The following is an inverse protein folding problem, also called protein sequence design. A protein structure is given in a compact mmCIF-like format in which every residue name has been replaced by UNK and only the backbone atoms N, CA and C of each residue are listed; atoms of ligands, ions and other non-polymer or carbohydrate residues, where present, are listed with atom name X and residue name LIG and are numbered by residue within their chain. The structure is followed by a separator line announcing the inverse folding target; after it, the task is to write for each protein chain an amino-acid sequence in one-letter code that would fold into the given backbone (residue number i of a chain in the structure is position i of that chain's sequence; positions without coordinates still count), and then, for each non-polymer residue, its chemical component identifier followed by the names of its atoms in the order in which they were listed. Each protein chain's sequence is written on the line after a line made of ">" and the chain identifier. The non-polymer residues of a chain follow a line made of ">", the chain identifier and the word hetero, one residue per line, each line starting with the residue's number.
data_IF_036196056179
#
_entry.id   IF_036196056179
#
_cell.length_a   1.000
_cell.length_b   1.000
_cell.length_c   1.000
_cell.angle_alpha   90.00
_cell.angle_beta   90.00
_cell.angle_gamma   90.00
#
_symmetry.space_group_name_H-M   'P 1'
#
loop_
_entity.id
_entity.type
_entity.pdbx_description
1 polymer ?
#
# COMPACT_ATOMS: atom_id res chain seq x y z
N UNK A 1 -15.02 9.47 -2.49
CA UNK A 1 -15.14 7.86 -1.81
C UNK A 1 -15.93 8.42 -0.48
N UNK A 2 -17.38 7.29 -0.21
CA UNK A 2 -17.64 7.22 1.05
C UNK A 2 -17.21 7.01 1.95
N UNK A 3 -16.74 7.53 2.68
CA UNK A 3 -15.59 7.38 3.96
C UNK A 3 -16.63 7.04 5.01
N UNK A 4 -17.96 7.38 5.00
CA UNK A 4 -18.74 7.10 6.11
C UNK A 4 -19.34 5.78 6.19
N UNK A 5 -19.20 4.53 5.16
CA UNK A 5 -19.27 3.38 5.31
C UNK A 5 -18.38 2.44 5.52
N UNK A 6 -17.22 2.94 5.98
CA UNK A 6 -15.71 2.42 6.21
C UNK A 6 -16.13 2.03 7.50
N UNK A 7 -15.30 0.51 7.75
CA UNK A 7 -15.37 0.57 9.59
C UNK A 7 -13.73 0.42 9.62
N UNK A 8 -13.54 1.54 10.02
CA UNK A 8 -12.00 1.46 10.48
C UNK A 8 -11.86 0.16 11.95
N UNK A 9 -12.64 -0.34 12.69
CA UNK A 9 -12.38 -1.02 13.41
C UNK A 9 -11.79 -2.63 12.94
N UNK A 10 -12.17 -2.64 11.83
CA UNK A 10 -12.29 -4.10 11.35
C UNK A 10 -10.96 -3.95 10.68
N UNK A 11 -10.24 -2.76 10.62
CA UNK A 11 -8.35 -2.75 9.92
C UNK A 11 -7.65 -3.20 11.26
N UNK A 12 -7.03 -4.01 10.33
CA UNK A 12 -5.81 -4.48 11.42
C UNK A 12 -4.24 -4.12 11.00
N UNK A 13 -3.50 -5.08 11.91
CA UNK A 13 -1.86 -4.75 11.52
C UNK A 13 -1.34 -6.40 10.93
N UNK A 14 -2.38 -6.81 10.76
CA UNK A 14 -1.53 -8.58 11.03
C UNK A 14 -1.16 -8.69 9.17
N UNK A 15 -1.90 -8.21 8.43
CA UNK A 15 -1.89 -8.41 6.82
C UNK A 15 -0.80 -7.27 6.26
N UNK A 16 -0.29 -7.33 5.35
CA UNK A 16 0.42 -6.19 4.71
C UNK A 16 1.66 -6.31 5.22
N UNK A 17 2.87 -5.10 3.98
CA UNK A 17 4.07 -5.34 4.41
C UNK A 17 4.22 -4.07 5.53
N UNK A 18 4.64 -4.35 6.46
CA UNK A 18 5.41 -3.48 8.12
C UNK A 18 6.18 -2.93 7.57
N UNK A 19 6.44 -1.38 7.20
CA UNK A 19 7.90 -0.82 7.21
C UNK A 19 7.98 0.18 8.57
N UNK A 20 9.43 0.20 9.35
CA UNK A 20 9.21 0.77 10.35
C UNK A 20 9.10 0.06 11.77
N UNK A 21 9.51 1.09 12.84
CA UNK A 21 9.33 0.20 13.72
C UNK A 21 7.95 -0.79 14.43
N UNK A 22 8.08 -1.84 14.61
CA UNK A 22 6.82 -2.85 15.63
C UNK A 22 6.00 -2.12 16.36
N UNK A 23 6.91 -1.40 17.40
CA UNK A 23 6.53 -0.57 18.44
C UNK A 23 5.79 1.36 18.37
N UNK A 24 6.05 1.57 16.77
CA UNK A 24 5.85 2.47 16.27
C UNK A 24 4.49 3.03 16.43
N UNK A 25 4.13 3.81 17.56
CA UNK A 25 2.58 4.35 18.07
C UNK A 25 1.69 4.50 16.91
N UNK A 26 2.14 5.36 16.22
CA UNK A 26 1.39 5.22 14.60
C UNK A 26 1.59 4.17 14.33
N UNK A 27 0.32 3.31 13.34
CA UNK A 27 0.17 2.79 12.01
C UNK A 27 -0.39 3.49 11.23
N UNK A 28 0.09 3.50 9.89
CA UNK A 28 -0.60 3.98 8.67
C UNK A 28 -0.78 3.22 7.58
N UNK A 29 -2.07 2.64 7.64
CA UNK A 29 -2.18 1.81 7.25
C UNK A 29 -2.77 2.14 5.28
N UNK A 30 -2.72 1.52 4.20
CA UNK A 30 -2.68 1.65 3.33
C UNK A 30 -3.07 0.70 2.13
N UNK A 31 -4.13 0.61 1.80
CA UNK A 31 -4.93 -0.15 1.16
C UNK A 31 -4.63 0.13 -0.39
N UNK A 32 -3.78 -0.31 -1.18
CA UNK A 32 -3.25 0.00 -2.19
C UNK A 32 -3.14 -1.07 -3.36
N UNK A 33 -3.23 -0.37 -4.93
CA UNK A 33 -2.51 -1.17 -6.34
C UNK A 33 -1.64 -0.65 -6.67
N UNK A 34 -0.28 -1.17 -7.11
CA UNK A 34 0.59 -0.31 -7.54
C UNK A 34 0.11 -0.43 -9.31
N UNK A 35 -0.82 -1.07 -9.81
CA UNK A 35 -1.35 -0.18 -11.02
C UNK A 35 -1.91 0.92 -11.18
N UNK A 36 -2.38 1.73 -10.02
CA UNK A 36 -3.78 2.40 -9.68
C UNK A 36 -2.65 3.83 -10.09
N UNK A 37 -3.15 4.64 -10.93
CA UNK A 37 -2.72 5.85 -10.96
C UNK A 37 -2.91 7.10 -9.61
N UNK A 38 -3.85 6.70 -9.16
CA UNK A 38 -3.71 7.49 -7.50
C UNK A 38 -2.88 6.81 -6.52
N UNK A 39 -3.13 5.59 -6.35
CA UNK A 39 -1.93 5.10 -5.11
C UNK A 39 -0.90 5.46 -5.98
N UNK A 40 -0.25 5.62 -7.11
CA UNK A 40 0.95 6.18 -7.19
C UNK A 40 1.04 7.36 -7.15
N UNK A 41 0.03 8.92 -7.01
CA UNK A 41 0.09 9.70 -6.52
C UNK A 41 0.52 10.20 -5.04
N UNK A 42 -0.46 8.92 -4.21
CA UNK A 42 -0.25 9.05 -2.56
C UNK A 42 1.16 8.77 -2.52
N UNK A 43 1.28 7.60 -3.24
CA UNK A 43 2.79 7.07 -2.69
C UNK A 43 4.03 7.75 -2.91
N UNK A 44 4.09 8.83 -4.22
CA UNK A 44 5.05 9.59 -4.37
C UNK A 44 4.79 10.99 -3.54
N UNK A 45 3.76 11.66 -2.85
CA UNK A 45 3.37 12.78 -2.65
C UNK A 45 3.67 12.70 -1.29
N UNK A 46 3.54 11.17 -0.11
CA UNK A 46 3.33 11.03 0.55
C UNK A 46 4.58 10.82 1.13
N UNK A 47 5.87 10.30 0.55
CA UNK A 47 7.02 9.96 0.76
C UNK A 47 7.90 10.40 1.66
N UNK A 48 8.42 11.54 1.45
CA UNK A 48 8.55 12.27 1.95
C UNK A 48 8.31 12.30 3.67
N UNK A 49 7.31 12.81 3.99
CA UNK A 49 6.77 12.63 5.01
C UNK A 49 6.57 11.43 5.91
N UNK A 50 6.47 10.27 5.39
CA UNK A 50 6.02 8.72 5.75
C UNK A 50 7.96 8.25 6.11
N UNK A 51 8.59 8.93 4.98
CA UNK A 51 10.42 8.38 5.51
C UNK A 51 10.74 8.71 6.27
N UNK A 52 10.39 10.09 6.87
CA UNK A 52 10.88 10.99 8.19
C UNK A 52 10.18 10.32 9.50
N UNK A 53 8.92 10.42 9.24
CA UNK A 53 8.26 9.74 10.05
C UNK A 53 8.44 8.18 10.77
N UNK A 54 8.60 7.48 9.79
CA UNK A 54 9.11 6.21 9.70
C UNK A 54 10.66 5.97 10.90
N UNK A 55 11.72 6.45 10.23
CA UNK A 55 13.07 6.79 10.46
C UNK A 55 12.94 7.04 11.80
N UNK A 56 12.23 8.43 12.50
CA UNK A 56 12.01 8.56 13.79
C UNK A 56 11.27 7.77 14.69
N UNK A 57 10.95 6.50 14.51
CA UNK A 57 10.24 5.76 14.93
C UNK A 57 8.84 6.04 15.61
N UNK A 58 8.15 6.64 14.90
CA UNK A 58 6.93 7.40 14.80
C UNK A 58 5.86 6.65 14.46
N UNK A 59 6.38 6.37 12.90
CA UNK A 59 5.19 5.70 12.47
C UNK A 59 5.47 4.03 11.92
N UNK A 60 4.55 3.11 11.65
CA UNK A 60 4.89 1.77 10.84
C UNK A 60 3.52 2.40 9.87
N UNK A 61 4.31 1.82 8.78
CA UNK A 61 3.49 1.58 7.65
C UNK A 61 2.75 0.51 7.31
N UNK A 62 1.90 0.12 7.15
CA UNK A 62 1.10 -1.16 6.78
C UNK A 62 0.93 -1.36 5.65
N UNK A 63 1.30 -1.87 4.32
CA UNK A 63 1.29 -1.19 2.97
C UNK A 63 0.14 -3.06 2.73
N UNK A 64 -1.22 -2.89 2.32
CA UNK A 64 -1.58 -3.66 1.66
C UNK A 64 -1.91 -3.32 0.55
N UNK A 65 -1.50 -4.47 -0.29
CA UNK A 65 -1.57 -4.84 -1.70
C UNK A 65 -3.01 -5.29 -2.15
N UNK A 66 -3.83 -4.91 -2.37
CA UNK A 66 -5.21 -4.78 -2.89
C UNK A 66 -5.76 -5.46 -4.29
N UNK A 67 -5.28 -6.67 -3.88
CA UNK A 67 -6.08 -7.25 -5.61
C UNK A 67 -7.25 -6.93 -5.98
N UNK A 68 -7.37 -6.49 -7.34
CA UNK A 68 -8.84 -5.82 -7.63
C UNK A 68 -8.97 -6.65 -8.65
N UNK A 69 -10.67 -7.02 -9.03
CA UNK A 69 -11.20 -7.53 -10.44
C UNK A 69 -11.09 -6.77 -11.68
N UNK A 70 -11.07 -5.37 -11.21
CA UNK A 70 -10.95 -4.60 -12.48
C UNK A 70 -10.09 -4.61 -13.52
N UNK A 71 -10.19 -5.21 -14.76
CA UNK A 71 -9.48 -5.80 -15.45
C UNK A 71 -7.93 -4.34 -15.83
N UNK A 72 -8.11 -3.47 -15.30
CA UNK A 72 -7.28 -2.52 -15.64
C UNK A 72 -6.31 -1.86 -14.16
N UNK A 73 -6.50 -3.25 -13.28
CA UNK A 73 -5.73 -3.25 -12.36
C UNK A 73 -4.70 -4.71 -11.81
N UNK A 74 -6.15 -5.57 -12.36
CA UNK A 74 -4.90 -7.18 -12.19
C UNK A 74 -3.47 -6.99 -12.88
N UNK A 75 -2.69 -5.82 -13.54
CA UNK A 75 -1.73 -6.10 -13.95
C UNK A 75 -0.79 -5.85 -12.65
N UNK A 76 -1.82 -4.98 -11.59
CA UNK A 76 -0.68 -4.53 -10.11
C UNK A 76 -1.06 -5.56 -9.69
N UNK A 77 -1.90 -6.56 -9.45
CA UNK A 77 -2.11 -7.91 -8.52
C UNK A 77 -1.22 -8.87 -9.27
N UNK A 78 -0.48 -8.93 -10.41
CA UNK A 78 0.75 -9.91 -11.02
C UNK A 78 2.38 -9.15 -10.01
N UNK A 79 2.22 -7.70 -10.08
CA UNK A 79 3.15 -7.40 -9.30
C UNK A 79 3.02 -8.29 -7.99
N UNK A 80 2.00 -7.32 -7.17
CA UNK A 80 1.96 -7.75 -5.74
C UNK A 80 2.40 -9.57 -5.41
N UNK A 81 2.07 -10.58 -6.62
CA UNK A 81 2.30 -11.83 -6.36
C UNK A 81 4.02 -11.79 -6.42
N UNK A 82 4.96 -11.12 -6.65
CA UNK A 82 5.89 -11.30 -6.94
C UNK A 82 7.07 -10.66 -5.62
N UNK A 83 6.40 -9.95 -5.09
CA UNK A 83 6.93 -8.91 -4.09
C UNK A 83 7.20 -9.62 -2.33
N UNK A 84 8.23 -9.45 -2.40
CA UNK A 84 9.18 -10.39 -1.11
C UNK A 84 8.47 -9.87 0.46
N UNK A 85 7.58 -10.64 0.18
CA UNK A 85 7.30 -10.52 2.02
C UNK A 85 8.03 -10.55 2.93
N UNK A 86 8.83 -11.70 3.15
CA UNK A 86 10.21 -11.91 4.07
C UNK A 86 11.36 -10.67 4.31
N UNK A 87 11.51 -9.60 2.96
CA UNK A 87 12.14 -8.59 3.02
C UNK A 87 11.32 -7.32 3.25
N UNK A 88 11.04 -6.97 3.86
CA UNK A 88 9.62 -5.23 3.67
C UNK A 88 10.52 -4.29 2.94
N UNK A 89 11.46 -4.46 3.63
CA UNK A 89 12.39 -2.70 3.37
C UNK A 89 13.02 -2.98 1.75
N UNK A 90 13.63 -4.29 1.39
CA UNK A 90 13.70 -4.75 0.12
C UNK A 90 12.33 -4.59 -0.99
N UNK A 91 10.97 -4.75 -0.47
CA UNK A 91 9.74 -4.82 -1.43
C UNK A 91 9.28 -3.50 -1.82
N UNK A 92 10.03 -2.40 -0.49
CA UNK A 92 9.62 -0.85 -0.57
C UNK A 92 10.00 -0.71 -1.51
N UNK A 93 11.52 -0.61 -1.77
CA UNK A 93 12.32 -0.24 -3.04
C UNK A 93 11.80 -0.76 -4.41
N UNK A 94 11.45 -2.40 -4.45
CA UNK A 94 10.78 -2.82 -5.69
C UNK A 94 9.49 -1.98 -6.02
N UNK A 95 8.83 -1.85 -5.11
CA UNK A 95 7.60 -1.02 -4.99
C UNK A 95 8.05 0.29 -5.56
N UNK A 96 8.58 1.14 -4.94
CA UNK A 96 9.19 2.32 -5.53
C UNK A 96 9.85 2.11 -7.07
N UNK A 97 10.20 1.06 -7.05
CA UNK A 97 10.71 0.82 -8.85
C UNK A 97 9.35 0.95 -9.61
N UNK A 98 9.11 0.22 -9.08
CA UNK A 98 7.10 -0.34 -10.35
C UNK A 98 6.51 0.91 -10.26
N UNK A 99 6.45 1.72 -9.35
CA UNK A 99 5.19 2.83 -9.55
C UNK A 99 5.99 4.00 -10.45
N UNK A 100 7.76 4.16 -10.49
CA UNK A 100 8.43 5.26 -10.96
C UNK A 100 8.54 4.70 -12.59
N UNK A 101 8.10 3.15 -12.81
CA UNK A 101 8.13 3.19 -14.27
C UNK A 101 6.71 2.65 -14.42
N UNK A 102 5.17 2.91 -13.83
CA UNK A 102 4.31 2.16 -13.97
C UNK A 102 3.60 2.72 -15.35
N UNK A 103 4.05 3.29 -16.07
CA UNK A 103 3.76 3.61 -17.71
C UNK A 103 4.39 2.95 -18.62
N UNK A 104 5.47 2.35 -18.33
CA UNK A 104 6.13 0.91 -19.18
C UNK A 104 5.37 -0.48 -18.99
N UNK A 105 5.15 -0.66 -17.82
CA UNK A 105 4.58 -2.30 -18.00
C UNK A 105 2.83 -2.20 -17.73
N UNK A 106 2.10 -1.32 -16.81
CA UNK A 106 0.92 -1.15 -16.75
C UNK A 106 -0.01 -1.23 -17.31
N UNK A 107 0.26 -1.17 -19.32
CA UNK A 107 -0.37 -1.26 -20.34
C UNK A 107 -0.20 -2.74 -20.93
N UNK A 108 0.92 -3.10 -20.55
CA UNK A 108 1.05 -4.58 -20.96
C UNK A 108 -0.27 -5.84 -20.50
N UNK A 109 0.40 -7.01 -20.76
CA UNK A 109 -0.46 -8.42 -20.65
C UNK A 109 -0.01 -8.31 -19.37
N UNK A 110 -0.83 -9.30 -18.88
CA UNK A 110 -0.31 -9.95 -17.16
C UNK A 110 1.13 -10.85 -17.46
N UNK A 111 1.29 -11.53 -18.34
CA UNK A 111 2.45 -12.38 -18.90
C UNK A 111 3.31 -11.65 -18.99
N UNK A 112 3.30 -10.27 -19.91
CA UNK A 112 4.37 -9.64 -20.18
C UNK A 112 4.93 -8.95 -18.59
N UNK A 113 3.78 -8.51 -17.97
CA UNK A 113 4.34 -7.89 -16.58
C UNK A 113 4.93 -8.53 -15.60
N UNK A 114 4.12 -10.36 -15.52
CA UNK A 114 5.20 -10.76 -14.90
C UNK A 114 6.69 -11.24 -15.27
N UNK A 115 7.01 -10.97 -17.03
CA UNK A 115 8.17 -11.14 -17.38
C UNK A 115 9.05 -10.20 -16.84
N UNK A 116 8.40 -8.75 -17.44
CA UNK A 116 8.92 -7.40 -16.33
C UNK A 116 9.67 -7.44 -14.99
N UNK A 117 8.88 -7.99 -14.21
CA UNK A 117 8.77 -8.30 -12.84
C UNK A 117 10.78 -8.70 -12.68
N UNK A 118 10.16 -9.78 -13.03
CA UNK A 118 11.56 -11.05 -13.17
C UNK A 118 12.53 -10.49 -13.94
N UNK A 119 12.54 -9.53 -14.74
CA UNK A 119 13.72 -9.17 -15.65
C UNK A 119 14.45 -8.49 -15.00
N UNK A 120 13.60 -7.54 -14.44
CA UNK A 120 14.16 -5.73 -14.04
C UNK A 120 14.32 -6.19 -12.48
N UNK A 121 13.86 -6.66 -11.67
CA UNK A 121 13.62 -6.31 -10.18
C UNK A 121 14.83 -8.19 -9.65
N UNK A 122 14.70 -9.41 -10.55
CA UNK A 122 15.02 -10.64 -10.21
C UNK A 122 14.21 -11.22 -9.16
N UNK A 123 12.76 -10.67 -9.45
CA UNK A 123 11.82 -11.22 -8.36
C UNK A 123 11.28 -12.63 -9.06
N UNK A 124 10.61 -13.51 -8.18
CA UNK A 124 9.80 -14.55 -8.67
C UNK A 124 8.42 -14.71 -8.33
N UNK A 125 7.74 -15.48 -9.28
CA UNK A 125 6.22 -15.65 -8.70
C UNK A 125 6.09 -16.27 -7.67
N UNK A 126 5.60 -15.48 -6.29
CA UNK A 126 5.32 -16.11 -4.86
C UNK A 126 3.63 -15.29 -5.06
N UNK A 127 2.87 -16.21 -4.66
CA UNK A 127 1.70 -15.49 -4.83
C UNK A 127 1.03 -14.74 -3.51
N UNK A 128 1.34 -15.06 -2.57
CA UNK A 128 1.41 -14.33 -1.35
C UNK A 128 -0.01 -14.88 -0.99
N UNK A 129 -0.63 -15.45 -1.07
CA UNK A 129 -2.19 -16.12 -0.99
C UNK A 129 -2.68 -15.86 0.33
N UNK A 130 -2.14 -16.00 1.67
CA UNK A 130 -1.97 -16.06 2.96
C UNK A 130 -2.36 -14.28 3.38
N UNK A 131 -1.12 -13.55 2.51
CA UNK A 131 -1.35 -11.95 2.65
C UNK A 131 -2.78 -11.74 2.18
N UNK A 132 -3.14 -11.70 0.64
CA UNK A 132 -3.40 -11.39 -0.30
C UNK A 132 -5.04 -12.00 -0.06
N UNK A 133 -5.76 -13.06 0.30
CA UNK A 133 -6.62 -13.28 1.23
C UNK A 133 -6.76 -12.62 1.99
N UNK A 134 -5.79 -13.02 3.14
CA UNK A 134 -6.55 -11.87 4.37
C UNK A 134 -7.14 -10.35 4.15
N UNK A 135 -5.69 -9.55 3.35
CA UNK A 135 -6.07 -8.30 2.57
C UNK A 135 -7.91 -8.27 1.94
N UNK A 136 -8.21 -9.07 0.97
CA UNK A 136 -9.42 -9.54 0.87
C UNK A 136 -10.17 -8.85 1.40
N UNK A 137 -10.21 -10.31 2.34
CA UNK A 137 -11.49 -10.86 3.58
C UNK A 137 -11.38 -9.14 4.70
N UNK A 138 -10.26 -8.34 4.95
CA UNK A 138 -10.41 -7.57 5.95
C UNK A 138 -10.96 -6.61 5.22
N UNK A 139 -10.48 -6.23 4.09
CA UNK A 139 -11.37 -5.06 2.82
C UNK A 139 -12.67 -5.05 2.86
N UNK A 140 -13.21 -6.50 2.59
CA UNK A 140 -14.12 -6.96 2.89
C UNK A 140 -15.15 -6.56 4.23
N UNK A 141 -14.89 -7.34 5.07
CA UNK A 141 -14.95 -6.99 6.41
C UNK A 141 -15.17 -5.11 6.71
N UNK A 142 -14.21 -4.39 6.54
CA UNK A 142 -13.89 -2.99 6.58
C UNK A 142 -15.01 -1.92 5.69
N UNK A 143 -15.77 -2.83 4.51
CA UNK A 143 -16.32 -2.00 3.36
C UNK A 143 -15.79 -1.15 2.71
N UNK A 144 -13.99 -1.37 2.30
CA UNK A 144 -13.31 -0.83 1.43
C UNK A 144 -13.33 -1.56 0.09
N UNK A 145 -13.75 -0.93 -0.52
CA UNK A 145 -13.44 -1.32 -2.28
C UNK A 145 -12.97 -0.35 -3.25
N UNK A 146 -12.35 0.87 -2.80
CA UNK A 146 -11.74 1.44 -3.32
C UNK A 146 -10.16 1.68 -3.05
N UNK A 147 -8.82 2.09 -4.31
CA UNK A 147 -7.87 1.74 -3.53
C UNK A 147 -7.60 3.56 -4.67
N UNK A 148 -6.46 4.11 -3.61
CA UNK A 148 -5.81 4.51 -2.29
C UNK A 148 -7.08 4.40 -1.45
N UNK A 149 -6.62 3.91 -0.61
CA UNK A 149 -7.38 3.67 0.68
C UNK A 149 -6.95 3.68 2.21
N UNK A 150 -6.31 5.07 2.78
CA UNK A 150 -5.56 5.31 4.26
C UNK A 150 -6.08 5.40 5.12
N UNK A 151 -5.75 4.79 6.17
CA UNK A 151 -6.23 4.96 7.70
C UNK A 151 -5.23 5.85 8.37
N UNK A 152 -5.39 6.52 9.61
CA UNK A 152 -4.55 6.97 10.24
C UNK A 152 -5.07 7.32 11.52
N UNK A 153 -5.16 6.26 13.00
CA UNK A 153 -6.12 6.46 14.14
C UNK A 153 -7.56 6.19 13.29
N UNK A 154 -8.35 6.99 13.90
CA UNK A 154 -9.46 7.19 13.48
C UNK A 154 -10.39 7.76 12.07
N UNK A 155 -8.95 8.62 11.55
CA UNK A 155 -9.37 8.95 9.81
C UNK A 155 -9.29 8.07 8.84
N UNK A 156 -10.02 8.30 8.05
CA UNK A 156 -9.99 7.61 6.38
C UNK A 156 -10.10 8.88 5.25
N UNK A 157 -8.95 8.64 4.60
CA UNK A 157 -8.51 9.35 3.72
C UNK A 157 -8.27 8.62 2.23
N UNK A 158 -7.63 9.15 0.90
CA UNK A 158 -7.33 9.00 -0.30
C UNK A 158 -6.21 9.78 -0.62
N UNK A 159 -5.85 9.83 -2.09
CA UNK A 159 -5.07 10.47 -2.16
C UNK A 159 -4.92 12.30 -2.24
N UNK A 160 -5.82 13.09 -2.28
CA UNK A 160 -6.02 14.07 -1.98
C UNK A 160 -5.49 14.96 -0.61
N UNK A 161 -5.19 14.09 0.67
CA UNK A 161 -4.38 14.79 1.38
C UNK A 161 -3.20 15.43 0.78
N UNK A 162 -2.81 16.70 1.48
CA UNK A 162 -1.23 17.22 1.34
C UNK A 162 -0.16 16.76 2.13
N UNK A 163 0.76 17.12 1.61
CA UNK A 163 1.67 16.57 2.85
C UNK A 163 1.91 17.12 4.45
N UNK A 164 1.32 17.94 4.38
CA UNK A 164 1.16 19.72 5.45
C UNK A 164 -0.34 18.67 6.56
N UNK A 165 -1.07 18.60 5.47
CA UNK A 165 -2.21 17.97 6.47
C UNK A 165 -1.53 16.10 6.58
N UNK A 166 -0.71 15.75 6.16
CA UNK A 166 -0.85 14.20 6.62
C UNK A 166 0.11 14.23 8.06
N UNK A 167 1.17 15.56 7.83
CA UNK A 167 2.15 15.71 9.19
C UNK A 167 1.49 16.21 10.20
N UNK A 168 0.25 16.90 10.16
CA UNK A 168 -0.39 17.24 11.31
C UNK A 168 -1.29 16.39 11.50
N UNK A 169 -1.88 15.29 11.27
CA UNK A 169 -2.33 14.39 11.26
C UNK A 169 -1.73 13.47 12.08
N UNK A 170 -0.46 12.75 11.61
CA UNK A 170 0.36 12.18 12.24
C UNK A 170 0.79 12.74 13.53
N UNK A 171 1.14 13.63 13.71
CA UNK A 171 1.42 14.38 14.74
C UNK A 171 0.57 14.69 16.13
N UNK A 172 -0.90 15.29 15.75
CA UNK A 172 -2.24 14.95 16.28
C UNK A 172 -2.27 13.42 17.10
N UNK A 173 -1.90 12.22 16.00
CA UNK A 173 -2.36 11.23 16.61
C UNK A 173 -0.69 10.87 17.41
N UNK A 174 0.11 11.19 17.29
CA UNK A 174 0.84 10.71 18.14
C UNK A 174 1.09 11.72 19.78
N UNK A 175 -0.10 12.92 19.73
CA UNK A 175 -0.71 12.99 21.15
C UNK A 175 -1.43 12.50 22.27
N UNK A 176 -1.98 11.18 21.48
CA UNK A 176 -3.41 10.64 21.91
C UNK A 176 -2.43 9.38 22.86
#
# INVERSE_FOLDING_TARGET
>A
MDISKIKASEVGTEFGFKIGAKDAPVKVIEFINIRCPYCKKWHEESKAVLTKFVEEGKVQRIIKHFDKEKPSLQKGNVCHHHLDYQNPEKALKDIDFLFEHQHQWGDLTNEEVATYVEEKLGLKNQPNEAQINGIIAEAEAANIFFVPTVIVGDHIFDEHITPDELTTLIEKELTK
#
